data_IF_511200902042
#
_entry.id   IF_511200902042
#
_cell.length_a   1.000
_cell.length_b   1.000
_cell.length_c   1.000
_cell.angle_alpha   90.00
_cell.angle_beta   90.00
_cell.angle_gamma   90.00
#
_symmetry.space_group_name_H-M   'P 1'
#
loop_
_entity.id
_entity.type
_entity.pdbx_description
1 polymer ?
#
# COMPACT_ATOMS: atom_id res chain seq x y z
N UNK A 1 3.33 4.38 -9.59
CA UNK A 1 3.96 5.40 -8.50
C UNK A 1 2.57 6.55 -8.35
N UNK A 2 2.67 7.21 -9.95
CA UNK A 2 1.71 8.28 -10.13
C UNK A 2 0.59 8.00 -9.36
N UNK A 3 -0.30 7.50 -9.06
CA UNK A 3 -1.43 6.80 -8.71
C UNK A 3 -1.21 6.77 -6.92
N UNK A 4 -0.40 6.44 -6.45
CA UNK A 4 0.15 6.47 -4.82
C UNK A 4 0.57 8.03 -4.77
N UNK A 5 0.76 8.93 -5.18
CA UNK A 5 1.63 9.74 -5.34
C UNK A 5 -0.08 11.05 -5.20
N UNK A 6 -1.04 10.54 -5.77
CA UNK A 6 -2.08 11.62 -6.26
C UNK A 6 -3.33 11.29 -5.32
N UNK A 7 -2.88 9.87 -4.66
CA UNK A 7 -4.08 9.81 -3.90
C UNK A 7 -2.98 10.31 -2.16
N UNK A 8 -1.68 10.35 -2.38
CA UNK A 8 -1.32 10.81 -0.67
C UNK A 8 -1.62 12.19 -0.82
N UNK A 9 -1.41 13.21 -1.93
CA UNK A 9 -2.05 14.12 -2.04
C UNK A 9 -3.26 14.43 -1.74
N UNK A 10 -4.40 13.78 -1.99
CA UNK A 10 -5.40 13.64 -1.93
C UNK A 10 -6.00 13.99 -0.75
N UNK A 11 -5.49 12.59 0.28
CA UNK A 11 -5.11 12.13 1.34
C UNK A 11 -4.42 13.69 2.18
N UNK A 12 -3.48 14.31 2.06
CA UNK A 12 -3.29 15.11 2.71
C UNK A 12 -3.79 16.72 2.65
N UNK A 13 -4.04 16.84 1.09
CA UNK A 13 -5.48 18.49 1.01
C UNK A 13 -6.60 18.11 1.85
N UNK A 14 -7.23 16.67 2.22
CA UNK A 14 -8.13 16.90 3.17
C UNK A 14 -7.74 16.50 4.55
N UNK A 15 -6.85 15.94 5.03
CA UNK A 15 -6.18 16.05 5.90
C UNK A 15 -6.70 17.62 7.13
N UNK A 16 -7.39 17.31 8.37
CA UNK A 16 -6.98 18.44 9.30
C UNK A 16 -5.35 18.54 9.39
N UNK A 17 -5.32 19.95 9.62
CA UNK A 17 -3.76 20.60 10.01
C UNK A 17 -2.74 20.14 11.28
N UNK A 18 -3.31 19.17 12.30
CA UNK A 18 -2.51 18.26 12.72
C UNK A 18 -1.93 17.01 12.04
N UNK A 19 -2.26 16.74 11.15
CA UNK A 19 -1.79 15.11 10.46
C UNK A 19 -1.24 16.06 9.20
N UNK A 20 -1.17 17.18 8.78
CA UNK A 20 -0.82 17.13 7.42
C UNK A 20 0.85 18.00 8.14
N UNK A 21 1.10 18.24 9.27
CA UNK A 21 2.00 18.86 10.18
C UNK A 21 2.85 17.76 10.50
N UNK A 22 2.28 16.22 10.79
CA UNK A 22 2.79 14.82 10.83
C UNK A 22 3.63 14.39 9.54
N UNK A 23 3.24 14.89 8.35
CA UNK A 23 3.89 14.76 7.12
C UNK A 23 5.06 15.84 6.83
N UNK A 24 4.58 16.96 7.42
CA UNK A 24 5.84 17.61 7.22
C UNK A 24 6.82 17.63 8.18
N UNK A 25 6.80 17.04 9.59
CA UNK A 25 7.46 16.49 10.52
C UNK A 25 8.34 15.45 9.89
N UNK A 26 7.55 14.66 9.14
CA UNK A 26 8.53 13.32 8.48
C UNK A 26 9.22 13.61 7.67
N UNK A 27 8.93 14.88 6.61
CA UNK A 27 10.12 15.55 5.85
C UNK A 27 11.26 15.85 6.58
N UNK A 28 10.80 16.68 7.58
CA UNK A 28 11.94 17.35 8.53
C UNK A 28 12.61 16.21 8.79
N UNK A 29 12.39 15.36 9.16
CA UNK A 29 13.09 14.02 9.63
C UNK A 29 13.84 13.46 8.75
N UNK A 30 13.80 13.37 7.31
CA UNK A 30 14.46 12.95 6.53
C UNK A 30 15.50 13.99 6.01
N UNK A 31 15.46 15.50 6.32
CA UNK A 31 15.76 16.39 5.40
C UNK A 31 17.28 16.64 6.70
N UNK A 32 18.32 15.89 6.60
CA UNK A 32 19.21 15.93 7.70
C UNK A 32 19.95 16.98 7.85
N UNK A 33 20.48 17.92 6.67
CA UNK A 33 21.44 18.91 6.79
C UNK A 33 20.55 20.25 6.68
N UNK A 34 19.19 20.21 5.86
CA UNK A 34 18.39 21.09 6.33
C UNK A 34 17.94 22.08 4.76
N UNK A 35 18.99 21.40 3.85
CA UNK A 35 18.66 22.29 2.41
C UNK A 35 17.27 21.98 1.46
N UNK A 36 16.15 21.76 2.47
CA UNK A 36 15.32 21.38 2.01
C UNK A 36 14.62 20.70 0.81
N UNK A 37 15.44 19.96 0.33
CA UNK A 37 15.41 18.66 -0.35
C UNK A 37 15.86 17.54 0.11
N UNK A 38 15.60 15.98 -0.26
CA UNK A 38 16.28 15.02 0.37
C UNK A 38 17.16 14.30 -0.79
N UNK A 39 18.30 14.15 -0.46
CA UNK A 39 19.26 13.68 -0.84
C UNK A 39 19.54 11.91 -0.94
N UNK A 40 19.66 11.23 -1.63
CA UNK A 40 19.81 9.72 -2.19
C UNK A 40 20.45 9.10 -0.65
N UNK A 41 21.46 10.03 -0.09
CA UNK A 41 22.39 9.49 1.16
C UNK A 41 21.25 9.71 2.46
N UNK A 42 20.77 10.51 2.26
CA UNK A 42 19.81 11.26 3.65
C UNK A 42 18.56 10.02 3.55
N UNK A 43 17.53 10.00 2.50
CA UNK A 43 16.78 8.74 2.33
C UNK A 43 17.24 7.49 2.74
N UNK A 44 18.45 6.88 2.16
CA UNK A 44 18.55 5.78 2.37
C UNK A 44 19.35 5.65 4.12
N UNK A 45 19.84 5.98 4.28
CA UNK A 45 20.13 6.58 5.81
C UNK A 45 19.07 6.69 6.78
N UNK A 46 18.25 7.28 6.85
CA UNK A 46 16.51 7.68 7.30
C UNK A 46 16.18 6.40 7.33
N UNK A 47 15.74 5.36 6.28
CA UNK A 47 15.24 4.07 5.86
C UNK A 47 16.23 3.34 7.13
N UNK A 48 17.52 3.62 7.66
CA UNK A 48 18.08 2.47 7.80
C UNK A 48 18.00 2.69 9.52
N UNK A 49 18.32 3.77 10.03
CA UNK A 49 17.45 4.41 11.38
C UNK A 49 16.32 4.08 11.98
N UNK A 50 15.15 4.34 10.47
CA UNK A 50 14.02 4.35 11.38
C UNK A 50 13.10 2.87 11.62
N UNK A 51 14.10 1.39 10.81
CA UNK A 51 13.45 0.52 10.42
C UNK A 51 12.72 0.26 9.49
N UNK A 52 12.95 0.65 8.52
CA UNK A 52 12.53 0.84 7.13
C UNK A 52 12.91 0.18 6.23
N UNK A 53 14.09 -0.36 6.59
CA UNK A 53 15.28 -1.12 5.32
C UNK A 53 14.26 -2.40 4.80
N UNK A 54 13.28 -2.57 5.08
CA UNK A 54 11.99 -3.18 4.04
C UNK A 54 11.85 -2.43 2.42
N UNK A 55 11.87 -1.44 2.68
CA UNK A 55 11.84 -0.68 1.28
C UNK A 55 13.05 -0.60 0.78
N UNK A 56 13.25 -0.94 -0.55
CA UNK A 56 14.13 -0.68 -1.62
C UNK A 56 14.63 0.15 -1.79
N UNK A 57 16.13 1.03 -1.83
CA UNK A 57 16.78 1.52 -1.87
C UNK A 57 16.61 2.31 -3.40
N UNK A 58 16.22 1.65 -4.24
CA UNK A 58 15.66 1.76 -5.54
C UNK A 58 14.51 2.82 -5.70
N UNK A 59 13.52 2.44 -4.72
CA UNK A 59 12.23 3.47 -4.45
C UNK A 59 12.71 4.97 -4.29
N UNK A 60 13.81 5.50 -4.53
CA UNK A 60 14.21 6.87 -4.75
C UNK A 60 13.92 7.09 -5.83
N UNK A 61 13.91 6.51 -6.94
CA UNK A 61 14.03 6.56 -8.32
C UNK A 61 12.81 6.91 -8.35
N UNK A 62 11.74 5.85 -8.20
CA UNK A 62 10.91 5.48 -8.46
C UNK A 62 10.29 7.02 -7.40
N UNK A 63 10.19 7.89 -6.50
CA UNK A 63 9.53 8.55 -5.86
C UNK A 63 10.27 10.01 -6.64
N UNK A 64 11.19 10.43 -6.91
CA UNK A 64 11.76 11.19 -7.98
C UNK A 64 11.26 11.43 -9.57
N UNK A 65 10.17 12.19 -9.29
CA UNK A 65 9.08 12.13 -10.77
C UNK A 65 9.71 13.25 -11.38
N UNK A 66 10.19 14.36 -10.89
CA UNK A 66 10.24 15.57 -11.90
C UNK A 66 12.70 14.80 -12.38
N UNK A 67 12.48 14.01 -12.03
CA UNK A 67 14.15 13.56 -12.21
C UNK A 67 15.35 14.88 -11.38
N UNK A 68 15.39 15.10 -10.79
CA UNK A 68 16.14 16.58 -10.46
C UNK A 68 17.47 16.11 -9.41
N UNK A 69 17.40 14.69 -9.25
CA UNK A 69 17.94 13.91 -8.16
C UNK A 69 18.13 13.95 -6.98
N UNK A 70 16.72 14.87 -5.87
CA UNK A 70 16.70 14.86 -4.97
C UNK A 70 15.07 14.48 -4.66
N UNK A 71 14.60 14.40 -3.43
CA UNK A 71 12.95 14.29 -3.39
C UNK A 71 12.54 15.82 -2.71
N UNK A 72 11.52 16.59 -3.27
CA UNK A 72 10.70 17.43 -2.42
C UNK A 72 10.09 17.05 -1.81
N UNK A 73 9.27 17.91 -0.97
CA UNK A 73 7.99 17.41 0.27
C UNK A 73 6.66 16.45 -0.49
N UNK A 74 6.71 17.29 -1.90
CA UNK A 74 5.41 16.12 -2.58
C UNK A 74 5.66 14.56 -2.88
N UNK A 75 7.01 14.76 -2.92
CA UNK A 75 7.68 12.90 -3.88
C UNK A 75 7.63 12.36 -2.48
N UNK A 76 8.49 12.94 -1.03
CA UNK A 76 8.25 12.47 0.19
C UNK A 76 6.81 11.83 0.48
N UNK A 77 6.20 13.01 0.50
CA UNK A 77 4.73 12.48 1.36
C UNK A 77 4.64 11.48 0.83
N UNK A 78 4.67 10.72 -0.60
CA UNK A 78 4.24 9.93 -1.71
C UNK A 78 4.80 8.25 -0.42
N UNK A 79 5.90 8.73 -0.16
CA UNK A 79 6.80 7.88 1.21
C UNK A 79 5.82 7.76 1.89
N UNK A 80 5.63 8.65 2.52
CA UNK A 80 4.96 8.87 3.96
C UNK A 80 3.49 7.98 3.46
N UNK A 81 2.89 8.09 2.67
CA UNK A 81 2.02 7.47 2.57
C UNK A 81 2.03 6.06 2.43
N UNK A 82 2.93 5.83 1.54
CA UNK A 82 3.32 4.11 1.80
C UNK A 82 3.33 3.58 2.70
N UNK A 83 4.58 4.03 3.60
CA UNK A 83 5.11 3.21 5.35
C UNK A 83 3.78 3.58 5.57
N UNK A 84 3.00 4.39 5.66
CA UNK A 84 1.50 4.47 6.70
C UNK A 84 0.51 3.86 5.77
N UNK A 85 0.62 2.86 5.13
CA UNK A 85 -1.05 2.31 4.48
C UNK A 85 -0.45 1.21 3.50
N UNK A 86 0.73 0.86 3.26
CA UNK A 86 1.65 -0.10 2.38
C UNK A 86 2.94 -1.04 3.34
N UNK A 87 2.76 -1.48 4.73
CA UNK A 87 2.88 -2.56 5.08
C UNK A 87 3.38 -3.59 5.14
N UNK A 88 2.20 -3.94 3.81
CA UNK A 88 2.04 -5.37 3.97
C UNK A 88 2.57 -5.86 2.40
N UNK A 89 3.20 -7.48 2.95
CA UNK A 89 4.36 -8.32 2.20
C UNK A 89 3.55 -9.79 1.82
N UNK A 90 4.04 -10.09 0.66
CA UNK A 90 3.74 -11.23 -0.26
C UNK A 90 4.17 -12.31 0.44
N UNK A 91 3.20 -13.03 1.53
CA UNK A 91 3.43 -14.22 2.25
C UNK A 91 4.44 -15.31 1.03
N UNK A 92 4.21 -14.89 -0.08
CA UNK A 92 5.02 -15.96 -1.17
C UNK A 92 6.52 -15.52 -1.49
N UNK A 93 6.86 -14.37 -1.74
CA UNK A 93 8.49 -13.77 -2.23
C UNK A 93 8.71 -13.13 -1.52
N UNK A 94 7.74 -12.54 -0.22
CA UNK A 94 8.57 -11.63 0.29
C UNK A 94 8.50 -9.72 0.10
N UNK A 95 8.46 -9.46 -1.27
CA UNK A 95 7.77 -8.05 -1.55
C UNK A 95 7.02 -7.63 -1.18
N UNK A 96 7.07 -6.33 -1.25
CA UNK A 96 6.13 -5.50 -0.57
C UNK A 96 5.08 -5.37 -1.55
N UNK A 97 3.66 -5.02 -1.26
CA UNK A 97 2.33 -4.89 -2.05
C UNK A 97 2.23 -3.24 -2.27
N UNK A 98 2.63 -2.84 -2.71
CA UNK A 98 2.31 -1.31 -3.26
C UNK A 98 0.86 -1.37 -3.96
N UNK A 99 0.39 -1.97 -5.21
CA UNK A 99 -0.65 -2.09 -6.22
C UNK A 99 -1.34 -2.88 -5.62
N UNK A 100 -2.08 -3.72 -6.60
CA UNK A 100 -2.94 -4.65 -6.91
C UNK A 100 -2.73 -6.13 -5.64
N UNK A 101 -3.20 -6.58 -5.08
CA UNK A 101 -3.03 -7.59 -4.23
C UNK A 101 -3.66 -8.65 -3.93
N UNK A 102 -4.23 -9.65 -3.68
CA UNK A 102 -4.47 -10.71 -3.29
C UNK A 102 -4.32 -11.01 -1.54
N UNK A 103 -5.96 -11.09 -1.28
CA UNK A 103 -5.43 -11.59 0.33
C UNK A 103 -6.79 -12.21 0.97
N UNK A 104 -6.20 -13.32 1.51
CA UNK A 104 -7.45 -14.69 2.42
C UNK A 104 -8.20 -13.74 3.11
N UNK A 105 -9.93 -13.88 2.76
CA UNK A 105 -10.78 -13.70 3.51
C UNK A 105 -11.17 -13.89 4.87
N UNK A 106 -10.74 -15.33 5.41
CA UNK A 106 -10.72 -15.75 6.36
C UNK A 106 -9.81 -15.05 7.16
N UNK A 107 -8.51 -14.78 6.88
CA UNK A 107 -6.99 -14.01 7.40
C UNK A 107 -7.50 -12.66 7.61
N UNK A 108 -7.84 -11.99 7.16
CA UNK A 108 -8.30 -10.62 7.00
C UNK A 108 -10.02 -10.79 8.00
N UNK A 109 -10.67 -11.65 8.22
CA UNK A 109 -12.10 -11.12 9.10
C UNK A 109 -11.53 -11.87 10.38
N UNK A 110 -10.63 -12.42 10.23
CA UNK A 110 -10.38 -13.22 12.02
C UNK A 110 -9.63 -11.84 12.71
N UNK A 111 -9.22 -10.81 12.05
CA UNK A 111 -8.38 -9.36 12.56
C UNK A 111 -7.00 -9.49 13.34
N UNK A 112 -6.74 -11.11 12.98
CA UNK A 112 -4.88 -11.34 14.08
C UNK A 112 -3.77 -10.49 13.34
N UNK A 113 -3.55 -11.46 11.87
CA UNK A 113 -2.65 -11.36 10.62
C UNK A 113 -3.66 -11.89 9.48
N UNK A 114 -3.00 -10.67 8.49
CA UNK A 114 -3.32 -10.80 7.12
C UNK A 114 -2.23 -12.02 6.18
N UNK A 115 -3.29 -12.90 5.30
CA UNK A 115 -2.75 -13.40 4.23
C UNK A 115 -2.27 -13.36 2.99
N UNK A 116 -1.45 -11.78 2.44
CA UNK A 116 -1.55 -11.17 1.37
C UNK A 116 -0.38 -12.12 0.20
N UNK A 117 -0.53 -11.67 -0.86
CA UNK A 117 -0.36 -12.63 -1.50
C UNK A 117 -0.33 -11.76 -3.40
N UNK A 118 1.03 -10.95 -3.72
CA UNK A 118 1.06 -10.17 -4.89
C UNK A 118 0.54 -11.04 -6.01
N UNK A 119 -0.42 -10.79 -7.06
CA UNK A 119 -1.01 -11.07 -8.21
C UNK A 119 0.08 -13.02 -8.92
N UNK A 120 1.43 -12.02 -9.13
CA UNK A 120 2.23 -13.47 -9.48
C UNK A 120 2.42 -14.68 -8.62
N UNK A 121 2.39 -14.47 -7.13
CA UNK A 121 2.27 -15.91 -6.19
C UNK A 121 0.95 -16.47 -6.53
N UNK A 122 0.30 -15.35 -6.74
CA UNK A 122 -1.48 -16.10 -6.25
C UNK A 122 -2.15 -17.09 -7.88
N UNK A 123 -1.36 -16.28 -8.71
CA UNK A 123 -2.06 -16.57 -10.37
C UNK A 123 -0.74 -18.57 -10.28
N UNK A 124 0.45 -18.26 -9.56
CA UNK A 124 1.15 -19.51 -9.84
C UNK A 124 1.26 -20.63 -8.58
N UNK A 125 0.29 -19.70 -7.65
CA UNK A 125 0.05 -20.95 -6.57
C UNK A 125 1.61 -21.35 -5.90
N UNK A 126 2.29 -19.95 -5.80
CA UNK A 126 3.34 -19.71 -5.56
C UNK A 126 3.55 -19.53 -4.07
N UNK A 127 2.50 -20.57 -3.27
CA UNK A 127 2.37 -19.64 -1.39
C UNK A 127 1.66 -21.28 -0.77
N UNK A 128 1.93 -21.37 0.19
CA UNK A 128 1.50 -22.58 1.19
C UNK A 128 -0.01 -22.29 2.39
N UNK A 129 -0.91 -21.94 1.84
CA UNK A 129 -2.04 -21.31 3.00
C UNK A 129 -3.15 -22.42 2.86
N UNK A 130 -3.92 -22.67 4.02
CA UNK A 130 -4.84 -24.00 4.57
C UNK A 130 -6.10 -23.28 3.71
N UNK A 131 -6.76 -21.83 3.65
CA UNK A 131 -7.84 -21.53 3.36
C UNK A 131 -7.78 -21.23 1.84
N UNK A 132 -9.03 -21.35 0.86
CA UNK A 132 -8.77 -21.12 -0.58
C UNK A 132 -9.63 -19.18 -1.33
N UNK A 133 -10.61 -18.89 -0.14
CA UNK A 133 -11.04 -18.21 -0.45
C UNK A 133 -10.14 -17.11 -0.38
N UNK A 134 -9.65 -15.88 -1.65
CA UNK A 134 -9.02 -15.16 -1.70
C UNK A 134 -9.86 -13.96 -2.94
N UNK A 135 -9.46 -12.90 -2.11
CA UNK A 135 -10.28 -11.36 -3.35
C UNK A 135 -9.11 -10.68 -2.93
N UNK A 136 -9.09 -10.05 -4.66
CA UNK A 136 -8.33 -8.45 -4.34
C UNK A 136 -8.80 -7.54 -3.65
N UNK A 137 -7.93 -6.86 -3.37
CA UNK A 137 -8.13 -5.32 -1.93
C UNK A 137 -9.17 -4.81 -2.62
N UNK A 138 -9.53 -4.38 -3.65
CA UNK A 138 -10.56 -3.71 -4.31
C UNK A 138 -11.87 -4.57 -4.32
N UNK A 139 -11.58 -5.98 -4.83
CA UNK A 139 -12.96 -6.48 -4.57
C UNK A 139 -13.15 -6.97 -3.01
N UNK A 140 -12.42 -6.72 -2.43
CA UNK A 140 -12.79 -7.12 -0.73
C UNK A 140 -12.93 -6.26 -0.28
N UNK A 141 -12.91 -4.84 -0.64
CA UNK A 141 -13.62 -3.66 0.09
C UNK A 141 -15.03 -3.76 -0.56
N UNK A 142 -15.34 -4.21 -1.80
CA UNK A 142 -16.53 -4.29 -2.42
C UNK A 142 -17.63 -5.10 -1.82
N UNK A 143 -16.71 -6.21 -1.40
CA UNK A 143 -17.62 -7.23 -1.13
C UNK A 143 -18.51 -6.60 0.64
N UNK A 144 -17.40 -5.58 1.63
CA UNK A 144 -17.89 -5.08 2.66
C UNK A 144 -19.11 -4.01 2.66
N UNK A 145 -19.17 -3.62 1.25
CA UNK A 145 -20.68 -3.32 1.17
C UNK A 145 -21.70 -3.87 1.40
N UNK A 146 -22.42 -3.27 2.82
CA UNK A 146 -23.44 -3.95 3.02
C UNK A 146 -24.74 -4.74 2.32
N UNK A 147 -25.21 -5.75 2.70
CA UNK A 147 -26.47 -6.06 1.64
C UNK A 147 -27.40 -4.84 1.94
N UNK A 148 -28.42 -4.25 0.38
CA UNK A 148 -29.62 -3.72 0.98
C UNK A 148 -30.48 -4.44 1.45
N UNK A 149 -31.28 -3.67 2.31
CA UNK A 149 -32.43 -4.08 3.72
C UNK A 149 -33.19 -4.96 2.57
N UNK A 150 -33.39 -6.39 3.39
CA UNK A 150 -33.93 -7.59 2.18
C UNK A 150 -33.20 -8.48 1.68
N UNK A 151 -31.96 -8.43 1.24
CA UNK A 151 -31.28 -8.56 -0.07
C UNK A 151 -30.88 -10.35 0.87
N UNK A 152 -31.31 -11.62 0.63
CA UNK A 152 -30.57 -13.15 1.49
C UNK A 152 -29.35 -12.70 0.68
N UNK A 153 -28.52 -13.52 2.42
CA UNK A 153 -27.36 -13.41 2.50
C UNK A 153 -26.91 -14.44 1.28
N UNK A 154 -26.73 -14.51 0.08
CA UNK A 154 -26.16 -15.78 -0.94
C UNK A 154 -24.62 -15.44 -0.62
N UNK A 155 -23.96 -15.66 0.30
CA UNK A 155 -22.76 -15.77 0.35
C UNK A 155 -22.01 -17.48 -0.03
N UNK A 156 -21.90 -17.23 -1.60
CA UNK A 156 -21.34 -18.52 -1.85
C UNK A 156 -21.08 -18.42 -3.83
N UNK A 157 -21.79 -17.39 -3.77
CA UNK A 157 -21.92 -16.82 -5.80
C UNK A 157 -21.21 -15.90 -6.46
N UNK A 158 -20.49 -14.87 -5.19
CA UNK A 158 -19.50 -13.70 -5.41
C UNK A 158 -18.76 -13.93 -6.42
N UNK A 159 -18.06 -14.43 -6.63
CA UNK A 159 -16.52 -14.61 -7.54
C UNK A 159 -16.14 -14.51 -8.66
N UNK A 160 -17.61 -15.74 -8.71
CA UNK A 160 -18.01 -16.15 -10.18
C UNK A 160 -18.93 -15.30 -11.47
N UNK A 161 -19.53 -14.89 -10.52
CA UNK A 161 -20.55 -13.62 -11.39
C UNK A 161 -20.13 -12.49 -11.01
N UNK A 162 -18.93 -12.09 -10.72
CA UNK A 162 -18.65 -10.30 -11.08
C UNK A 162 -17.25 -11.00 -12.17
N UNK A 163 -16.79 -12.13 -12.39
CA UNK A 163 -15.78 -11.96 -13.54
C UNK A 163 -16.97 -12.59 -14.97
N UNK A 164 -18.08 -13.22 -14.40
CA UNK A 164 -18.59 -13.85 -15.62
C UNK A 164 -19.85 -12.21 -15.99
N UNK A 165 -19.82 -11.56 -15.33
CA UNK A 165 -20.56 -9.71 -16.42
C UNK A 165 -19.84 -9.16 -16.77
N UNK A 166 -18.93 -9.12 -17.16
CA UNK A 166 -17.46 -8.93 -18.01
C UNK A 166 -17.21 -8.67 -19.26
N UNK A 167 -17.54 -10.29 -19.94
CA UNK A 167 -17.80 -11.16 -21.23
C UNK A 167 -19.13 -10.51 -21.55
#
# INVERSE_FOLDING_TARGET
MEDLNEAAIAYYNNAPRNLQRLAWNFFLALDSDGDGRISYMEFVNFLRQCGYGWINSNFFKDLDRDRDGCLGFWEVLTLYYVIKTRGIWCQGCQQCLVGLYFTCVSCFDSGSRTFDLCPTCYKQKKFSHNHSNFLDNHLLLRSKRGLPPGAANLNLVRTLIIIANCL
#
